data_IF_343894547391
#
_entry.id   IF_343894547391
#
_cell.length_a   1.000
_cell.length_b   1.000
_cell.length_c   1.000
_cell.angle_alpha   90.00
_cell.angle_beta   90.00
_cell.angle_gamma   90.00
#
_symmetry.space_group_name_H-M   'P 1'
#
loop_
_entity.id
_entity.type
_entity.pdbx_description
1 polymer ?
#
# COMPACT_ATOMS: atom_id res chain seq x y z
N UNK A 1 -46.36 -44.88 33.69
CA UNK A 1 -45.70 -43.89 34.65
C UNK A 1 -44.62 -43.43 33.40
N UNK A 2 -44.42 -42.97 32.70
CA UNK A 2 -43.36 -42.07 31.63
C UNK A 2 -42.65 -41.56 32.39
N UNK A 3 -41.30 -42.40 32.00
CA UNK A 3 -40.06 -41.54 32.44
C UNK A 3 -39.60 -40.23 31.56
N UNK A 4 -39.77 -39.22 32.33
CA UNK A 4 -38.78 -37.99 31.48
C UNK A 4 -37.88 -38.69 31.22
N UNK A 5 -37.38 -38.29 29.91
CA UNK A 5 -35.80 -38.16 29.18
C UNK A 5 -35.52 -36.73 29.53
N UNK A 6 -34.10 -36.79 30.74
CA UNK A 6 -33.76 -35.61 30.86
C UNK A 6 -32.79 -35.12 29.70
N UNK A 7 -33.57 -34.10 28.69
CA UNK A 7 -32.28 -33.53 27.41
C UNK A 7 -31.21 -33.07 28.51
N UNK A 8 -30.22 -33.89 28.52
CA UNK A 8 -28.89 -33.42 28.46
C UNK A 8 -28.99 -32.43 27.33
N UNK A 9 -28.86 -31.02 27.53
CA UNK A 9 -27.83 -29.79 27.01
C UNK A 9 -26.52 -30.13 26.44
N UNK A 10 -26.38 -30.44 25.33
CA UNK A 10 -24.96 -30.96 24.87
C UNK A 10 -24.44 -29.30 24.64
N UNK A 11 -23.59 -29.01 25.57
CA UNK A 11 -23.12 -27.85 25.32
C UNK A 11 -22.30 -28.01 23.90
N UNK A 12 -22.61 -26.43 23.41
CA UNK A 12 -21.60 -26.76 21.65
C UNK A 12 -20.60 -26.10 21.76
N UNK A 13 -20.35 -25.60 22.77
CA UNK A 13 -18.91 -25.11 23.13
C UNK A 13 -17.45 -25.75 23.08
N UNK A 14 -17.88 -27.01 22.52
CA UNK A 14 -16.33 -28.04 22.58
C UNK A 14 -16.13 -28.11 21.01
N UNK A 15 -16.95 -27.74 20.40
CA UNK A 15 -16.87 -27.78 18.84
C UNK A 15 -15.75 -26.70 18.33
N UNK A 16 -16.50 -25.68 19.03
CA UNK A 16 -15.67 -24.44 18.55
C UNK A 16 -13.69 -24.53 18.82
N UNK A 17 -13.26 -24.96 19.84
CA UNK A 17 -11.72 -25.00 20.06
C UNK A 17 -11.13 -26.31 19.67
N UNK A 18 -10.91 -26.32 18.33
CA UNK A 18 -9.59 -27.09 17.53
C UNK A 18 -8.12 -26.65 18.20
N UNK A 19 -8.53 -27.12 19.86
CA UNK A 19 -7.04 -27.05 20.37
C UNK A 19 -6.36 -28.35 20.61
N UNK A 20 -5.35 -28.02 19.82
CA UNK A 20 -4.22 -28.90 20.05
C UNK A 20 -3.57 -29.50 21.43
N UNK A 21 -2.61 -30.67 21.37
CA UNK A 21 -2.86 -31.12 22.48
C UNK A 21 -1.65 -30.12 23.29
N UNK A 22 -1.44 -29.28 23.46
CA UNK A 22 -0.58 -28.00 24.07
C UNK A 22 -1.80 -26.97 24.63
N UNK A 23 -2.47 -27.13 26.08
CA UNK A 23 -3.60 -25.74 26.16
C UNK A 23 -2.57 -25.68 27.51
N UNK A 24 -2.25 -25.28 27.91
CA UNK A 24 -1.50 -24.51 29.26
C UNK A 24 -2.18 -22.90 29.22
N UNK A 25 -3.38 -22.21 29.58
CA UNK A 25 -3.70 -20.74 29.96
C UNK A 25 -2.36 -19.99 29.77
N UNK A 26 -2.00 -19.23 28.60
CA UNK A 26 -1.31 -18.01 28.40
C UNK A 26 -1.24 -17.44 27.32
N UNK A 27 -0.74 -16.52 26.67
CA UNK A 27 -0.30 -15.47 25.68
C UNK A 27 0.58 -16.33 24.14
N UNK A 28 -0.47 -16.74 23.49
CA UNK A 28 0.25 -17.75 22.43
C UNK A 28 -0.11 -17.00 21.24
N UNK A 29 0.54 -17.08 20.10
CA UNK A 29 0.33 -16.38 18.71
C UNK A 29 -0.41 -17.13 18.18
N UNK A 30 -0.80 -18.31 18.30
CA UNK A 30 -2.16 -18.71 17.63
C UNK A 30 -3.65 -18.23 18.02
N UNK A 31 -3.69 -18.31 19.46
CA UNK A 31 -5.16 -17.20 19.95
C UNK A 31 -5.29 -15.82 18.90
N UNK A 32 -3.80 -15.22 18.91
CA UNK A 32 -4.01 -13.98 17.82
C UNK A 32 -3.87 -14.15 16.55
N UNK A 33 -4.11 -15.44 16.23
CA UNK A 33 -4.09 -15.55 14.33
C UNK A 33 -5.21 -15.12 13.76
N UNK A 34 -5.36 -14.22 12.32
CA UNK A 34 -6.35 -14.08 11.98
C UNK A 34 -7.07 -15.88 11.83
N UNK A 35 -8.85 -15.21 12.00
CA UNK A 35 -9.70 -15.94 11.66
C UNK A 35 -10.66 -16.08 10.23
N UNK A 36 -11.33 -16.40 10.27
CA UNK A 36 -12.50 -16.15 9.02
C UNK A 36 -13.17 -14.98 8.84
N UNK A 37 -13.75 -14.16 8.20
CA UNK A 37 -14.39 -13.34 8.01
C UNK A 37 -15.82 -13.31 8.96
N UNK A 38 -16.04 -12.05 10.18
CA UNK A 38 -16.82 -12.45 10.81
C UNK A 38 -18.26 -11.77 9.91
N UNK A 39 -19.52 -12.55 10.21
CA UNK A 39 -20.50 -12.21 9.53
C UNK A 39 -22.14 -11.93 10.55
N UNK A 40 -21.58 -12.56 11.68
CA UNK A 40 -22.50 -11.95 12.60
C UNK A 40 -22.13 -10.66 13.44
N UNK A 41 -22.95 -9.86 14.02
CA UNK A 41 -22.51 -9.08 14.84
C UNK A 41 -21.66 -9.26 16.42
N UNK A 42 -21.97 -10.47 16.20
CA UNK A 42 -21.42 -11.21 18.34
C UNK A 42 -20.01 -11.53 17.61
N UNK A 43 -19.88 -12.37 16.42
CA UNK A 43 -18.67 -12.49 15.71
C UNK A 43 -17.56 -10.83 15.78
N UNK A 44 -18.24 -10.03 15.35
CA UNK A 44 -17.95 -8.79 14.79
C UNK A 44 -17.06 -8.39 16.09
N UNK A 45 -18.00 -8.05 17.21
CA UNK A 45 -17.96 -7.72 19.18
C UNK A 45 -16.42 -8.20 19.15
N UNK A 46 -16.87 -10.18 19.07
CA UNK A 46 -15.67 -10.77 19.43
C UNK A 46 -13.98 -10.90 18.64
N UNK A 47 -14.47 -10.19 17.54
CA UNK A 47 -13.01 -9.74 16.94
C UNK A 47 -12.78 -8.45 17.04
N UNK A 48 -13.10 -7.39 17.19
CA UNK A 48 -13.14 -5.91 17.82
C UNK A 48 -12.51 -6.46 18.69
N UNK A 49 -12.89 -6.98 19.84
CA UNK A 49 -12.19 -7.27 21.05
C UNK A 49 -10.95 -8.05 21.15
N UNK A 50 -10.78 -8.95 20.36
CA UNK A 50 -9.65 -9.48 20.13
C UNK A 50 -8.60 -8.77 19.32
N UNK A 51 -8.74 -7.98 18.98
CA UNK A 51 -7.81 -6.82 18.08
C UNK A 51 -7.23 -5.36 18.98
N UNK A 52 -8.17 -5.31 20.10
CA UNK A 52 -8.28 -4.78 20.98
C UNK A 52 -9.12 -2.62 20.32
N UNK A 53 -9.71 -3.06 19.95
CA UNK A 53 -10.53 -2.34 18.70
C UNK A 53 -11.96 -2.14 19.57
N UNK A 54 -12.79 -0.88 19.33
CA UNK A 54 -14.02 -0.66 19.83
C UNK A 54 -15.08 -1.25 18.15
N UNK A 55 -15.97 -1.86 19.11
CA UNK A 55 -17.07 -2.74 17.49
C UNK A 55 -17.33 -1.73 16.95
N UNK A 56 -17.58 -0.48 17.33
CA UNK A 56 -17.64 0.71 16.30
C UNK A 56 -16.58 1.02 15.40
N UNK A 57 -15.24 0.64 15.82
CA UNK A 57 -14.29 1.19 14.47
C UNK A 57 -13.98 0.06 13.91
N UNK A 58 -14.04 -1.35 14.37
CA UNK A 58 -13.81 -2.44 13.39
C UNK A 58 -14.65 -2.60 12.52
N UNK A 59 -13.71 -2.46 11.14
CA UNK A 59 -14.26 -2.91 9.67
C UNK A 59 -13.68 -4.09 9.14
N UNK A 60 -14.59 -5.17 9.21
CA UNK A 60 -13.04 -6.50 8.48
C UNK A 60 -12.45 -5.68 6.96
N UNK A 61 -11.73 -5.79 6.40
CA UNK A 61 -11.35 -6.00 4.81
C UNK A 61 -12.45 -7.13 4.18
N UNK A 62 -12.66 -6.00 3.16
CA UNK A 62 -14.16 -6.68 2.22
C UNK A 62 -13.25 -8.45 1.28
N UNK A 63 -14.89 -9.27 1.78
CA UNK A 63 -14.53 -10.41 1.17
C UNK A 63 -14.28 -10.46 0.10
N UNK A 64 -14.95 -9.37 -1.31
CA UNK A 64 -14.79 -9.09 -2.35
C UNK A 64 -13.25 -8.87 -3.04
N UNK A 65 -12.32 -8.34 -2.07
CA UNK A 65 -10.85 -7.67 -2.15
C UNK A 65 -10.03 -8.95 -2.26
N UNK A 66 -9.60 -9.39 -3.87
CA UNK A 66 -9.04 -10.28 -4.14
C UNK A 66 -7.71 -10.19 -3.71
N UNK A 67 -7.48 -8.90 -3.87
CA UNK A 67 -5.46 -8.25 -3.14
C UNK A 67 -5.48 -8.63 -1.92
N UNK A 68 -6.43 -7.11 -0.57
CA UNK A 68 -5.98 -7.81 0.64
C UNK A 68 -7.37 -8.86 1.48
N UNK A 69 -7.65 -9.08 0.95
CA UNK A 69 -8.81 -10.03 1.61
C UNK A 69 -7.92 -10.55 2.77
N UNK A 70 -7.99 -10.71 3.89
CA UNK A 70 -7.21 -11.68 4.94
C UNK A 70 -7.92 -11.72 6.00
N UNK A 71 -9.77 -12.15 6.04
CA UNK A 71 -10.60 -13.04 7.18
C UNK A 71 -11.10 -11.95 8.11
N UNK A 72 -10.82 -12.23 9.39
CA UNK A 72 -11.25 -11.30 10.13
C UNK A 72 -10.25 -10.01 10.32
N UNK A 73 -9.11 -10.16 9.93
CA UNK A 73 -8.17 -8.80 9.83
C UNK A 73 -8.52 -7.27 9.67
N UNK A 74 -9.08 -6.77 10.66
CA UNK A 74 -9.44 -4.96 10.30
C UNK A 74 -8.74 -4.11 9.10
N UNK A 75 -9.56 -3.28 8.65
CA UNK A 75 -9.59 -2.36 7.81
C UNK A 75 -9.25 -1.10 8.61
N UNK A 76 -7.60 -0.82 8.46
CA UNK A 76 -7.14 0.69 8.81
C UNK A 76 -7.21 1.75 7.88
N UNK A 77 -7.49 1.50 6.67
CA UNK A 77 -6.94 2.84 5.29
C UNK A 77 -5.69 2.48 5.13
N UNK A 78 -5.30 3.60 4.87
CA UNK A 78 -4.02 4.03 4.32
C UNK A 78 -3.54 5.04 5.62
N UNK A 79 -2.68 4.57 6.62
CA UNK A 79 -1.87 5.23 7.08
C UNK A 79 -0.47 5.19 6.98
N UNK A 80 -0.35 6.20 6.51
CA UNK A 80 1.76 6.35 6.47
C UNK A 80 2.58 7.08 7.72
N UNK A 81 3.56 6.46 7.48
CA UNK A 81 4.78 7.04 8.68
C UNK A 81 4.83 8.47 8.94
N UNK A 82 4.21 9.25 7.95
CA UNK A 82 4.65 11.23 8.07
C UNK A 82 3.24 11.44 8.38
N UNK A 83 1.64 10.75 8.58
CA UNK A 83 0.19 10.76 9.08
C UNK A 83 0.61 10.53 10.58
N UNK A 84 1.24 10.19 11.51
CA UNK A 84 1.74 10.01 12.37
C UNK A 84 3.06 11.04 13.02
N UNK A 85 2.58 11.93 14.50
CA UNK A 85 2.82 12.94 15.18
C UNK A 85 4.42 12.62 15.01
N UNK A 86 5.34 13.22 14.57
CA UNK A 86 7.16 12.88 15.03
C UNK A 86 7.49 13.27 16.30
N UNK A 87 6.51 14.06 17.08
CA UNK A 87 6.84 14.37 18.24
C UNK A 87 6.74 13.76 19.76
N UNK A 88 5.68 12.76 19.44
CA UNK A 88 4.97 11.74 20.09
C UNK A 88 6.36 10.90 20.58
N UNK A 89 6.01 10.44 21.94
CA UNK A 89 7.19 9.32 22.25
C UNK A 89 6.48 7.68 22.37
N UNK A 90 6.79 7.79 21.11
CA UNK A 90 6.42 6.14 20.30
C UNK A 90 7.83 5.18 20.98
N UNK A 91 6.82 3.95 21.09
CA UNK A 91 7.86 2.69 21.75
C UNK A 91 9.00 2.44 20.41
N UNK A 92 8.12 2.19 19.79
CA UNK A 92 8.87 1.87 18.42
C UNK A 92 9.51 3.12 17.33
N UNK A 93 10.17 3.69 17.85
CA UNK A 93 10.81 5.23 17.06
C UNK A 93 11.13 5.16 15.68
N UNK A 94 11.45 3.99 15.39
CA UNK A 94 11.48 3.81 13.46
C UNK A 94 10.57 3.45 12.94
N UNK A 95 9.20 3.06 13.27
CA UNK A 95 7.88 2.90 12.40
C UNK A 95 6.62 4.03 13.08
N UNK A 96 7.05 4.63 14.06
CA UNK A 96 6.31 5.62 14.93
C UNK A 96 5.65 4.85 15.43
N UNK A 97 4.75 3.66 15.94
CA UNK A 97 4.16 2.92 16.70
C UNK A 97 4.52 2.58 18.40
N UNK A 98 3.35 2.36 18.36
CA UNK A 98 2.82 2.26 20.47
C UNK A 98 2.69 0.22 20.48
N UNK A 99 3.19 -0.16 21.33
CA UNK A 99 3.18 -1.62 21.83
C UNK A 99 1.63 -1.63 22.00
N UNK A 100 0.85 -2.86 21.47
CA UNK A 100 0.02 -3.51 21.33
C UNK A 100 -1.14 -2.53 20.24
N UNK A 101 -0.32 -1.36 19.79
CA UNK A 101 -1.05 -0.55 18.58
C UNK A 101 -1.17 -1.78 17.30
N UNK A 102 -2.54 -1.74 16.76
CA UNK A 102 -2.60 -2.57 15.78
C UNK A 102 -1.73 -2.37 14.50
N UNK A 103 -1.50 -3.01 13.27
CA UNK A 103 -0.50 -3.05 12.09
C UNK A 103 -1.42 -3.11 11.06
N UNK A 104 -1.65 -1.92 10.08
CA UNK A 104 -2.02 -2.24 9.28
C UNK A 104 -1.25 -3.55 8.09
N UNK A 105 -2.10 -4.21 7.26
CA UNK A 105 -2.15 -5.10 6.09
C UNK A 105 -0.83 -4.35 5.23
N UNK A 106 -0.66 -2.65 4.67
CA UNK A 106 -0.01 -2.41 4.12
C UNK A 106 1.19 -1.90 4.81
N UNK A 107 1.29 -1.98 6.16
CA UNK A 107 2.35 -1.18 6.72
C UNK A 107 4.33 -1.77 5.97
N UNK A 108 4.30 -2.63 5.14
CA UNK A 108 5.95 -2.32 5.09
C UNK A 108 5.85 -1.80 3.84
N UNK A 109 4.39 -1.56 2.47
CA UNK A 109 4.80 -0.22 1.95
C UNK A 109 5.05 1.25 2.31
N UNK A 110 4.12 1.00 3.72
CA UNK A 110 4.15 2.38 4.29
C UNK A 110 5.52 3.25 5.50
N UNK A 111 6.39 2.17 5.49
CA UNK A 111 7.62 2.82 5.96
C UNK A 111 8.05 3.83 5.70
N UNK A 112 8.66 4.34 6.52
CA UNK A 112 9.22 5.89 6.33
C UNK A 112 10.04 5.70 5.50
N UNK A 113 10.95 4.85 5.27
CA UNK A 113 12.08 4.59 4.17
C UNK A 113 11.19 4.57 2.99
N UNK A 114 10.24 4.31 2.42
CA UNK A 114 9.25 3.68 1.51
C UNK A 114 8.54 4.67 0.95
N UNK A 115 6.93 4.41 0.76
CA UNK A 115 5.94 5.15 0.40
C UNK A 115 5.59 5.83 1.48
N UNK A 116 5.55 7.47 1.75
CA UNK A 116 4.99 8.06 2.59
C UNK A 116 4.55 8.94 2.12
N UNK A 117 3.03 9.91 2.39
CA UNK A 117 2.53 11.08 1.65
C UNK A 117 1.66 11.44 2.96
N UNK A 118 1.15 12.57 2.68
CA UNK A 118 0.62 13.63 3.95
C UNK A 118 -0.91 14.25 3.24
N UNK A 119 -0.55 13.98 1.81
CA UNK A 119 -2.28 14.74 1.19
C UNK A 119 -2.04 15.97 1.08
N UNK A 120 -1.07 16.69 1.89
CA UNK A 120 -0.55 17.97 1.83
C UNK A 120 0.82 17.93 0.68
N UNK A 121 1.91 17.08 0.54
CA UNK A 121 3.01 16.96 -0.39
C UNK A 121 2.48 16.65 -1.38
N UNK A 122 1.00 16.18 -1.85
CA UNK A 122 0.25 15.97 -2.97
C UNK A 122 0.66 16.66 -4.60
N UNK A 123 2.42 16.86 -4.63
CA UNK A 123 2.76 17.30 -5.85
C UNK A 123 1.91 16.34 -7.14
N UNK A 124 0.68 16.68 -8.11
CA UNK A 124 0.02 16.01 -8.75
C UNK A 124 1.02 15.32 -9.95
N UNK A 125 1.49 14.41 -9.61
CA UNK A 125 2.52 13.39 -10.16
C UNK A 125 1.87 12.35 -11.15
N UNK A 126 0.76 13.15 -12.09
CA UNK A 126 0.05 12.31 -13.10
C UNK A 126 1.23 12.34 -13.97
N UNK A 127 1.22 10.81 -14.63
CA UNK A 127 2.04 10.42 -15.31
C UNK A 127 2.15 11.33 -16.63
N UNK A 128 0.91 11.27 -17.44
CA UNK A 128 0.84 12.21 -18.54
C UNK A 128 1.49 13.61 -17.83
N UNK A 129 1.34 14.29 -16.47
CA UNK A 129 1.72 15.90 -16.42
C UNK A 129 3.49 15.27 -16.14
N UNK A 130 4.12 14.14 -15.63
CA UNK A 130 5.13 14.16 -15.95
C UNK A 130 5.72 13.47 -17.19
N UNK A 131 5.18 12.88 -17.55
CA UNK A 131 6.10 13.27 -19.01
C UNK A 131 5.90 14.11 -19.55
N UNK A 132 4.86 15.08 -19.91
CA UNK A 132 4.79 16.53 -20.20
C UNK A 132 6.09 17.04 -19.65
N UNK A 133 6.37 17.11 -18.46
CA UNK A 133 7.59 18.02 -17.97
C UNK A 133 8.79 17.46 -18.73
N UNK A 134 9.26 15.98 -18.68
CA UNK A 134 10.07 15.52 -19.50
C UNK A 134 10.18 15.60 -20.97
N UNK A 135 9.19 15.76 -21.15
CA UNK A 135 9.63 16.11 -22.81
C UNK A 135 9.94 17.37 -22.88
N UNK A 136 8.89 18.48 -22.33
CA UNK A 136 9.52 19.85 -22.02
C UNK A 136 11.46 20.25 -22.08
N UNK A 137 11.63 19.48 -21.31
CA UNK A 137 13.23 19.63 -21.41
C UNK A 137 13.93 18.77 -22.28
N UNK A 138 14.00 17.39 -22.55
CA UNK A 138 14.42 16.65 -23.60
C UNK A 138 14.10 17.12 -24.87
N UNK A 139 13.43 17.38 -25.26
CA UNK A 139 12.98 17.45 -26.50
C UNK A 139 13.70 19.27 -27.08
N UNK A 140 13.55 20.33 -26.25
CA UNK A 140 14.25 20.95 -26.67
C UNK A 140 16.10 21.28 -26.23
N UNK A 141 16.52 20.33 -25.31
CA UNK A 141 17.93 20.11 -25.33
C UNK A 141 18.43 18.96 -26.51
N UNK A 142 17.41 17.59 -27.09
CA UNK A 142 17.33 17.18 -28.48
C UNK A 142 18.20 17.98 -29.11
N UNK A 143 17.39 19.23 -29.24
CA UNK A 143 17.13 19.66 -31.19
C UNK A 143 18.59 20.73 -30.87
N UNK A 144 19.45 21.19 -29.50
CA UNK A 144 20.18 22.56 -29.43
C UNK A 144 21.44 21.04 -29.93
N UNK A 145 21.19 20.29 -29.08
CA UNK A 145 22.51 19.18 -29.18
C UNK A 145 22.45 18.86 -30.71
N UNK A 146 21.57 18.18 -31.36
CA UNK A 146 21.39 18.36 -32.90
C UNK A 146 21.87 19.38 -33.47
N UNK A 147 21.58 20.42 -33.07
CA UNK A 147 22.29 22.00 -34.42
C UNK A 147 23.56 22.12 -33.85
N UNK A 148 23.67 22.01 -32.44
CA UNK A 148 25.48 22.67 -32.35
C UNK A 148 26.44 21.30 -32.33
N UNK A 149 25.67 20.01 -32.85
CA UNK A 149 26.54 18.69 -33.50
C UNK A 149 26.67 18.71 -34.73
N UNK A 150 25.77 19.25 -35.12
CA UNK A 150 26.21 19.08 -36.66
C UNK A 150 27.00 20.32 -37.29
N UNK A 151 28.63 19.25 -38.21
CA UNK A 151 29.57 20.17 -38.77
C UNK A 151 29.14 20.95 -39.81
N UNK A 152 28.11 20.82 -40.77
CA UNK A 152 27.84 21.59 -41.92
C UNK A 152 27.24 23.15 -41.27
N UNK A 153 28.02 23.74 -41.80
CA UNK A 153 27.71 25.78 -41.78
C UNK A 153 26.28 26.17 -41.69
N UNK A 154 25.80 25.38 -43.20
CA UNK A 154 24.61 24.98 -43.40
C UNK A 154 23.13 24.25 -43.03
N UNK A 155 23.38 23.75 -42.10
CA UNK A 155 22.40 22.65 -41.33
C UNK A 155 20.88 22.73 -41.50
N UNK A 156 20.50 24.34 -41.47
CA UNK A 156 19.25 24.50 -41.46
C UNK A 156 18.73 24.81 -42.68
N UNK A 157 19.50 24.89 -43.91
CA UNK A 157 19.16 25.12 -45.08
C UNK A 157 18.58 24.36 -45.71
N UNK A 158 17.56 24.26 -46.66
CA UNK A 158 16.75 23.53 -47.50
C UNK A 158 17.62 22.77 -48.73
N UNK A 159 17.94 21.83 -48.53
CA UNK A 159 18.92 20.96 -49.35
C UNK A 159 18.29 21.03 -51.12
N UNK A 160 18.24 21.59 -51.64
CA UNK A 160 17.68 21.01 -53.07
C UNK A 160 18.17 19.65 -53.79
N UNK A 161 17.69 19.02 -53.30
CA UNK A 161 18.24 17.59 -54.13
C UNK A 161 18.24 17.51 -55.81
N UNK A 162 18.07 18.37 -56.65
CA UNK A 162 18.45 18.82 -58.31
C UNK A 162 19.59 19.38 -58.44
N UNK A 163 20.19 19.94 -57.36
CA UNK A 163 21.28 21.27 -57.46
C UNK A 163 22.38 20.01 -56.73
N UNK A 164 23.48 19.54 -57.51
CA UNK A 164 24.19 18.89 -56.59
C UNK A 164 25.39 19.44 -55.43
N UNK A 165 25.70 18.74 -54.34
CA UNK A 165 26.49 19.61 -53.42
C UNK A 165 27.84 19.99 -53.96
N UNK A 166 28.23 21.26 -54.59
CA UNK A 166 29.29 21.96 -54.84
C UNK A 166 29.53 22.26 -53.63
N UNK A 167 31.02 22.03 -52.83
CA UNK A 167 31.51 22.52 -51.67
C UNK A 167 32.49 23.79 -52.17
N UNK A 168 31.74 24.68 -51.96
CA UNK A 168 32.63 26.58 -52.42
C UNK A 168 33.92 25.92 -51.40
N UNK A 169 35.18 25.47 -52.73
CA UNK A 169 36.52 25.11 -52.50
C UNK A 169 37.07 26.96 -53.04
N UNK A 170 37.69 27.48 -51.54
CA UNK A 170 38.01 28.85 -51.28
C UNK A 170 39.43 28.68 -52.55
N UNK A 171 38.86 29.55 -53.64
CA UNK A 171 40.01 29.74 -55.08
C UNK A 171 41.14 30.74 -53.96
N UNK A 172 42.05 29.96 -53.77
CA UNK A 172 43.60 30.73 -53.36
C UNK A 172 44.67 30.59 -54.39
#
# INVERSE_FOLDING_TARGET
>A
MLRKLSQRSFHTSRILSMRGPLTFPGWYPRDHKPGPYPVTDEERRAAAMKYGLRPEDYKPIDQDDVVRYAGDYPDFGIVTYLHKDPYESWTDRLNRRNWGEMVSMDMMRHRGDRMSFTGLDEDDFTLVRTIIIFMKVLVPMGLIMWYCSDADPSALHWKNPSVGYTPFAVQY
#
